data_IF_603342147984
#
_entry.id   IF_603342147984
#
_cell.length_a   1.000
_cell.length_b   1.000
_cell.length_c   1.000
_cell.angle_alpha   90.00
_cell.angle_beta   90.00
_cell.angle_gamma   90.00
#
_symmetry.space_group_name_H-M   'P 1'
#
loop_
_entity.id
_entity.type
_entity.pdbx_description
1 polymer ?
#
# COMPACT_ATOMS: atom_id res chain seq x y z
N UNK A 1 -18.29 6.49 5.63
CA UNK A 1 -17.39 5.70 5.63
C UNK A 1 -16.05 6.25 7.10
N UNK A 2 -15.88 6.21 8.42
CA UNK A 2 -15.44 6.64 9.45
C UNK A 2 -13.77 5.67 8.44
N UNK A 3 -12.47 6.93 8.41
CA UNK A 3 -11.92 6.37 8.05
C UNK A 3 -10.62 6.11 9.53
N UNK A 4 -10.28 4.85 9.81
CA UNK A 4 -9.48 4.88 11.08
C UNK A 4 -8.32 5.48 10.32
N UNK A 5 -7.16 4.75 9.58
CA UNK A 5 -6.01 5.35 8.96
C UNK A 5 -6.44 6.89 7.92
N UNK A 6 -4.85 7.59 8.55
CA UNK A 6 -5.19 8.29 7.96
C UNK A 6 -4.53 8.32 6.09
N UNK A 7 -4.89 9.76 5.14
CA UNK A 7 -4.95 9.49 3.61
C UNK A 7 -3.39 8.89 3.10
N UNK A 8 -2.49 9.62 4.01
CA UNK A 8 -1.35 8.64 3.43
C UNK A 8 -0.56 7.48 3.87
N UNK A 9 -1.16 7.16 4.87
CA UNK A 9 -1.01 5.58 5.15
C UNK A 9 -1.92 4.68 3.97
N UNK A 10 -3.35 5.03 3.86
CA UNK A 10 -4.07 4.84 2.80
C UNK A 10 -3.31 4.44 1.48
N UNK A 11 -2.70 5.37 0.75
CA UNK A 11 -2.57 5.64 -0.18
C UNK A 11 -0.75 4.83 -0.40
N UNK A 12 0.14 4.70 0.57
CA UNK A 12 0.65 4.12 0.92
C UNK A 12 0.53 2.42 0.74
N UNK A 13 -0.44 2.19 1.22
CA UNK A 13 -0.78 0.80 1.02
C UNK A 13 -1.09 0.47 -0.05
N UNK A 14 -2.04 1.59 -0.92
CA UNK A 14 -2.05 1.27 -2.47
C UNK A 14 -1.28 0.87 -3.17
N UNK A 15 -0.16 1.63 -3.07
CA UNK A 15 1.59 1.68 -3.43
C UNK A 15 2.24 0.09 -3.29
N UNK A 16 2.12 -0.38 -2.52
CA UNK A 16 2.98 -1.50 -1.76
C UNK A 16 2.22 -2.84 -2.07
N UNK A 17 0.89 -2.69 -2.15
CA UNK A 17 0.02 -3.88 -2.67
C UNK A 17 0.21 -4.34 -4.40
N UNK A 18 0.17 -2.65 -4.86
CA UNK A 18 0.11 -2.90 -6.05
C UNK A 18 1.12 -3.22 -6.83
N UNK A 19 2.18 -3.12 -6.08
CA UNK A 19 3.90 -3.53 -6.30
C UNK A 19 4.57 -4.64 -6.61
N UNK A 20 3.57 -5.24 -5.61
CA UNK A 20 3.77 -6.55 -4.98
C UNK A 20 2.86 -7.35 -5.89
N UNK A 21 1.56 -6.95 -6.71
CA UNK A 21 0.93 -7.39 -7.46
C UNK A 21 1.26 -7.56 -9.18
N UNK A 22 2.63 -6.63 -8.82
CA UNK A 22 2.88 -6.10 -10.62
C UNK A 22 1.49 -5.49 -10.93
N UNK A 23 1.21 -4.72 -10.60
CA UNK A 23 0.01 -4.11 -11.50
C UNK A 23 0.17 -2.55 -11.73
N UNK A 24 1.01 -2.33 -13.33
CA UNK A 24 1.35 -1.32 -13.41
C UNK A 24 0.85 -0.59 -14.07
N UNK A 25 -0.79 -0.45 -13.86
CA UNK A 25 -2.00 0.58 -14.06
C UNK A 25 -2.53 1.46 -12.71
N UNK A 26 -2.23 0.39 -11.74
CA UNK A 26 -2.17 0.49 -10.88
C UNK A 26 -1.81 1.33 -9.51
N UNK A 27 -0.48 1.00 -10.20
CA UNK A 27 0.48 1.50 -9.91
C UNK A 27 1.07 3.63 -10.02
N UNK A 28 0.13 3.52 -11.47
CA UNK A 28 0.22 4.66 -12.04
C UNK A 28 -1.31 5.77 -11.69
N UNK A 29 -2.16 4.83 -11.13
CA UNK A 29 -3.42 5.57 -10.31
C UNK A 29 -2.77 6.21 -8.66
N UNK A 30 -1.97 4.90 -8.45
CA UNK A 30 -1.69 5.71 -6.81
C UNK A 30 -0.64 6.27 -6.44
N UNK A 31 0.62 5.99 -7.75
CA UNK A 31 1.38 7.50 -7.48
C UNK A 31 0.64 8.65 -7.80
N UNK A 32 -0.20 8.91 -8.61
CA UNK A 32 -0.63 9.72 -8.98
C UNK A 32 -1.34 10.80 -7.89
N UNK A 33 -2.35 9.97 -7.23
CA UNK A 33 -3.44 9.85 -6.14
C UNK A 33 -2.30 10.49 -4.98
N UNK A 34 -1.31 9.63 -4.31
CA UNK A 34 -0.33 9.78 -3.54
C UNK A 34 0.47 11.32 -3.90
N UNK A 35 1.21 11.02 -4.64
CA UNK A 35 1.30 12.58 -5.04
C UNK A 35 0.41 13.98 -4.96
N UNK A 36 -0.69 14.01 -5.97
CA UNK A 36 -1.23 15.11 -5.69
C UNK A 36 -2.83 15.08 -4.83
N UNK A 37 -3.14 13.92 -4.38
CA UNK A 37 -4.02 13.58 -3.40
C UNK A 37 -3.37 14.05 -1.83
N UNK A 38 -2.37 12.84 -1.48
CA UNK A 38 -1.72 12.65 -0.37
C UNK A 38 -0.68 13.49 -0.22
N UNK A 39 -0.26 14.13 -0.88
CA UNK A 39 0.84 14.99 -0.67
C UNK A 39 2.35 14.33 -0.14
N UNK A 40 2.16 13.17 -0.79
CA UNK A 40 3.36 12.87 -0.75
C UNK A 40 4.83 13.27 -1.12
N UNK A 41 5.63 13.34 -0.96
CA UNK A 41 7.46 13.50 -2.01
C UNK A 41 7.39 12.33 -2.42
N UNK A 42 8.29 12.11 -3.87
CA UNK A 42 8.20 11.58 -4.42
C UNK A 42 9.30 9.88 -4.20
N UNK A 43 10.35 10.65 -3.46
CA UNK A 43 11.25 9.79 -2.27
C UNK A 43 10.11 8.81 -1.34
N UNK A 44 9.40 9.10 -0.41
CA UNK A 44 8.12 8.28 0.35
C UNK A 44 7.30 7.61 -1.10
N UNK A 45 6.80 7.99 -1.70
CA UNK A 45 6.34 7.37 -3.11
C UNK A 45 7.23 5.94 -3.70
N UNK A 46 8.35 6.32 -3.81
CA UNK A 46 9.46 5.40 -4.01
C UNK A 46 9.46 4.14 -2.95
N UNK A 47 9.38 4.65 -1.90
CA UNK A 47 9.43 4.09 -0.88
C UNK A 47 8.39 3.18 -0.25
N UNK A 48 7.33 3.74 -0.47
CA UNK A 48 5.91 2.92 -0.25
C UNK A 48 5.72 2.09 -1.37
N UNK A 49 6.50 2.11 -2.56
CA UNK A 49 6.47 1.14 -3.37
C UNK A 49 7.17 -0.46 -3.07
N UNK A 50 8.41 0.01 -2.36
CA UNK A 50 8.61 -0.88 -1.26
C UNK A 50 8.43 -1.46 -0.04
N UNK A 51 7.00 -1.00 0.00
CA UNK A 51 6.41 -1.17 1.48
C UNK A 51 7.39 -0.73 3.09
N UNK A 52 7.54 0.36 2.33
CA UNK A 52 8.46 1.27 3.63
C UNK A 52 8.27 2.71 3.66
N UNK A 53 8.53 3.13 4.63
CA UNK A 53 8.13 4.72 4.74
C UNK A 53 9.03 5.34 6.18
N UNK A 54 9.37 6.46 5.57
CA UNK A 54 10.68 7.07 6.40
C UNK A 54 9.76 7.29 7.92
N UNK A 55 8.52 7.63 8.13
CA UNK A 55 7.88 7.95 8.97
C UNK A 55 7.20 6.80 9.95
N UNK A 56 8.23 6.50 11.11
CA UNK A 56 8.08 4.94 11.90
C UNK A 56 6.82 4.58 12.10
N UNK A 57 5.64 4.87 12.09
CA UNK A 57 4.38 4.94 12.26
C UNK A 57 3.60 3.65 10.86
N UNK A 58 3.97 4.98 10.10
CA UNK A 58 3.23 3.99 8.42
C UNK A 58 4.60 3.59 8.24
N UNK A 59 5.46 2.94 8.89
CA UNK A 59 6.36 1.92 7.68
C UNK A 59 5.90 0.81 8.63
N UNK A 60 5.52 0.50 9.90
CA UNK A 60 5.18 -0.44 10.51
C UNK A 60 3.51 -0.53 9.77
N UNK A 61 2.57 -0.39 9.19
CA UNK A 61 1.63 -0.41 8.83
C UNK A 61 1.82 -0.91 7.58
N UNK A 62 2.88 -0.56 6.49
CA UNK A 62 3.04 -1.31 5.42
C UNK A 62 4.02 -2.42 5.68
N UNK A 63 4.84 -2.57 6.13
CA UNK A 63 5.57 -3.72 6.31
C UNK A 63 4.07 -4.73 6.94
N UNK A 64 3.54 -4.58 7.94
CA UNK A 64 2.44 -5.50 7.85
C UNK A 64 1.55 -5.65 6.71
N UNK A 65 0.88 -4.75 5.96
CA UNK A 65 0.76 -4.85 4.98
C UNK A 65 1.34 -5.84 3.75
N UNK A 66 2.40 -5.53 3.55
CA UNK A 66 3.53 -6.36 2.98
C UNK A 66 3.27 -7.76 2.90
N UNK A 67 3.22 -7.45 4.39
CA UNK A 67 3.68 -9.42 5.03
C UNK A 67 2.20 -9.79 4.93
N UNK A 68 0.94 -9.51 4.76
CA UNK A 68 -0.05 -9.73 4.24
C UNK A 68 -0.45 -10.05 3.43
N UNK A 69 0.02 -9.32 2.25
CA UNK A 69 -0.12 -9.21 0.72
C UNK A 69 0.85 -10.67 0.32
N UNK A 70 2.01 -10.74 0.65
CA UNK A 70 2.96 -12.16 0.20
C UNK A 70 2.67 -13.21 1.32
N UNK A 71 2.20 -13.03 2.39
CA UNK A 71 1.82 -14.34 2.85
C UNK A 71 0.42 -14.98 2.80
N UNK A 72 -0.55 -14.29 1.81
CA UNK A 72 -2.01 -14.31 1.83
C UNK A 72 -2.54 -14.47 3.19
N UNK A 73 -2.57 -13.26 3.69
CA UNK A 73 -3.19 -12.87 5.39
C UNK A 73 -2.73 -13.90 6.53
N UNK A 74 -1.62 -15.10 6.22
CA UNK A 74 -1.24 -15.92 7.12
C UNK A 74 0.13 -15.32 7.95
N UNK A 75 -0.47 -14.22 8.86
CA UNK A 75 0.44 -13.43 9.50
C UNK A 75 0.76 -14.25 10.89
N UNK A 76 1.75 -14.04 11.60
CA UNK A 76 2.30 -14.11 12.80
C UNK A 76 1.72 -13.53 13.79
N UNK A 77 1.60 -13.55 15.21
CA UNK A 77 1.47 -13.08 16.72
C UNK A 77 2.33 -11.96 16.98
N UNK A 78 3.31 -12.22 16.45
CA UNK A 78 4.73 -11.33 16.08
C UNK A 78 4.23 -9.91 14.82
N UNK A 79 3.81 -10.33 13.79
CA UNK A 79 3.71 -9.81 12.95
C UNK A 79 2.61 -8.45 13.30
N UNK A 80 1.40 -9.16 14.03
CA UNK A 80 0.45 -8.42 14.52
C UNK A 80 0.79 -7.80 16.16
N UNK A 81 1.68 -7.85 16.60
CA UNK A 81 2.36 -7.18 18.11
C UNK A 81 3.15 -6.27 17.43
N UNK A 82 3.73 -6.38 16.37
CA UNK A 82 4.59 -4.91 15.59
C UNK A 82 4.08 -3.89 15.23
N UNK A 83 2.89 -4.62 14.10
CA UNK A 83 2.04 -3.25 13.85
C UNK A 83 1.18 -2.80 15.41
N UNK A 84 0.89 -3.19 16.27
CA UNK A 84 -0.07 -2.67 17.58
C UNK A 84 1.07 -1.79 18.47
N UNK A 85 2.33 -2.38 18.23
CA UNK A 85 3.17 -1.59 19.32
C UNK A 85 3.47 -0.32 18.50
N UNK A 86 3.60 -0.16 17.02
CA UNK A 86 3.32 0.97 16.62
C UNK A 86 2.27 2.51 16.89
N UNK A 87 1.39 1.66 17.51
CA UNK A 87 0.05 2.51 18.29
C UNK A 87 -1.05 2.70 17.02
N UNK A 88 -0.78 1.57 15.89
CA UNK A 88 -2.48 0.89 15.44
C UNK A 88 -3.43 0.12 16.33
N UNK A 89 -4.31 0.31 16.38
CA UNK A 89 -6.03 -0.02 17.23
C UNK A 89 -6.37 -1.24 16.32
N UNK A 90 -6.89 -1.87 16.65
CA UNK A 90 -7.25 -2.94 15.34
C UNK A 90 -8.12 -3.01 14.71
N UNK A 91 -8.94 -1.86 14.92
CA UNK A 91 -9.68 -0.85 13.99
C UNK A 91 -8.91 -0.45 12.61
N UNK A 92 -7.42 -0.30 12.98
CA UNK A 92 -6.40 0.46 11.99
C UNK A 92 -6.19 -1.00 11.16
N UNK A 93 -6.31 -1.65 11.96
CA UNK A 93 -5.50 -3.32 11.50
C UNK A 93 -6.89 -4.14 10.39
N UNK A 94 -7.77 -3.72 10.62
CA UNK A 94 -8.51 -4.40 10.08
C UNK A 94 -8.84 -3.19 8.74
N UNK A 95 -8.50 -2.03 8.92
CA UNK A 95 -8.44 -0.90 7.51
C UNK A 95 -7.49 -1.44 6.57
N UNK A 96 -6.15 -1.78 7.48
CA UNK A 96 -4.61 -2.41 6.77
C UNK A 96 -5.09 -3.53 5.85
N UNK A 97 -6.68 -4.63 6.12
CA UNK A 97 -6.34 -5.86 5.85
C UNK A 97 -7.58 -5.24 4.87
N UNK A 98 -8.77 -4.81 4.99
CA UNK A 98 -9.53 -4.29 3.90
C UNK A 98 -8.68 -3.64 2.74
N UNK A 99 -8.03 -2.57 2.95
CA UNK A 99 -7.20 -2.39 1.75
C UNK A 99 -6.10 -3.10 0.72
N UNK A 100 -5.64 -4.42 1.49
CA UNK A 100 -4.97 -5.29 1.06
C UNK A 100 -5.47 -6.03 -0.10
N UNK A 101 -6.81 -6.58 0.45
CA UNK A 101 -8.21 -7.29 -0.07
C UNK A 101 -8.66 -6.17 -1.16
N UNK A 102 -8.69 -5.02 -0.82
CA UNK A 102 -9.87 -4.39 -2.07
C UNK A 102 -8.68 -3.85 -3.12
N UNK A 103 -7.22 -3.16 -2.73
CA UNK A 103 -6.33 -3.48 -4.00
C UNK A 103 -6.13 -4.59 -4.65
N UNK A 104 -5.87 -5.57 -4.04
CA UNK A 104 -5.84 -7.32 -4.83
C UNK A 104 -6.85 -7.15 -5.98
N UNK A 105 -8.05 -7.26 -5.52
CA UNK A 105 -9.56 -7.23 -6.32
C UNK A 105 -8.61 -6.14 -7.10
N UNK A 106 -8.91 -4.80 -7.14
CA UNK A 106 -8.82 -4.07 -8.16
C UNK A 106 -7.45 -4.49 -9.61
N UNK A 107 -6.89 -4.76 -8.53
CA UNK A 107 -4.93 -5.15 -9.13
C UNK A 107 -5.33 -6.78 -10.11
N UNK A 108 -6.01 -7.49 -9.67
CA UNK A 108 -6.48 -8.38 -10.38
C UNK A 108 -7.18 -8.40 -11.72
N UNK A 109 -8.20 -6.99 -11.60
CA UNK A 109 -8.84 -6.73 -12.88
C UNK A 109 -7.69 -5.89 -13.45
N UNK A 110 -7.19 -5.04 -13.38
CA UNK A 110 -6.72 -4.60 -13.95
C UNK A 110 -5.13 -4.91 -14.92
N UNK A 111 -4.95 -6.24 -14.23
CA UNK A 111 -3.86 -6.89 -14.86
C UNK A 111 -4.36 -8.02 -15.67
N UNK A 112 -5.90 -8.39 -15.37
CA UNK A 112 -6.34 -9.15 -16.62
C UNK A 112 -6.79 -8.18 -17.61
N UNK A 113 -7.63 -6.72 -17.77
CA UNK A 113 -8.30 -6.43 -18.86
C UNK A 113 -7.00 -5.40 -19.30
N UNK A 114 -5.71 -4.93 -18.97
CA UNK A 114 -4.76 -4.12 -19.47
C UNK A 114 -6.06 -2.70 -20.23
N UNK A 115 -6.24 -2.21 -19.04
CA UNK A 115 -7.23 -0.53 -19.33
C UNK A 115 -5.88 0.39 -20.26
N UNK A 116 -6.29 1.09 -20.87
CA UNK A 116 -5.20 2.28 -20.77
C UNK A 116 -4.54 2.65 -20.40
N UNK A 117 -3.59 3.16 -20.83
CA UNK A 117 -2.77 4.18 -19.94
C UNK A 117 -3.00 5.50 -19.70
N UNK A 118 -4.29 6.19 -19.21
CA UNK A 118 -4.90 7.47 -18.88
C UNK A 118 -3.98 8.38 -17.61
N UNK A 119 -3.12 7.43 -17.20
CA UNK A 119 -2.35 8.39 -15.83
C UNK A 119 -0.81 8.84 -16.48
N UNK A 120 -0.19 9.09 -15.77
CA UNK A 120 1.16 9.75 -15.98
C UNK A 120 1.86 8.11 -15.42
N UNK A 121 2.94 7.86 -16.40
CA UNK A 121 4.22 6.93 -16.71
C UNK A 121 5.20 7.16 -14.98
N UNK A 122 5.07 5.95 -14.21
CA UNK A 122 5.46 5.42 -13.24
C UNK A 122 7.23 5.22 -13.59
N UNK A 123 8.14 6.17 -12.68
CA UNK A 123 9.59 5.13 -12.78
C UNK A 123 9.92 4.17 -12.48
N UNK A 124 10.31 3.06 -12.60
CA UNK A 124 10.51 2.27 -11.58
C UNK A 124 11.44 2.72 -10.37
N UNK A 125 10.67 1.35 -9.11
CA UNK A 125 11.22 1.71 -7.44
C UNK A 125 12.85 1.15 -7.84
N UNK A 126 13.11 0.63 -8.97
CA UNK A 126 14.67 0.05 -8.55
C UNK A 126 14.22 -1.83 -7.62
N UNK A 127 15.49 -1.89 -7.59
CA UNK A 127 15.23 -3.26 -6.92
C UNK A 127 15.21 -3.12 -5.04
N UNK A 128 14.71 -3.97 -4.78
CA UNK A 128 14.66 -4.02 -3.39
C UNK A 128 16.82 -4.74 -2.52
#
# INVERSE_FOLDING_TARGET
MSKALDVKTRDSIGLAVSEANGCNYCLMVHSFTAEHMAKLPADEVILARKGQASDPKRNAALQFAHKVIETRGKVSDVDLKAVRDAGYSDANVMEIIALVAMYSLTNFFNNVFDPEKDFPAVTPAGSI
#
